data_IF_993766351496
#
_entry.id   IF_993766351496
#
_cell.length_a   1.000
_cell.length_b   1.000
_cell.length_c   1.000
_cell.angle_alpha   90.00
_cell.angle_beta   90.00
_cell.angle_gamma   90.00
#
_symmetry.space_group_name_H-M   'P 1'
#
loop_
_entity.id
_entity.type
_entity.pdbx_description
1 polymer ?
#
# COMPACT_ATOMS: atom_id res chain seq x y z
N UNK A 1 -15.80 7.59 -1.29
CA UNK A 1 -14.88 6.70 -1.50
C UNK A 1 -13.54 7.21 -1.58
N UNK A 2 -12.65 7.30 -0.74
CA UNK A 2 -11.20 8.32 -1.33
C UNK A 2 -10.63 6.95 -1.93
N UNK A 3 -10.21 7.68 -3.21
CA UNK A 3 -9.03 6.85 -4.28
C UNK A 3 -8.03 7.69 -4.03
N UNK A 4 -7.06 6.84 -3.17
CA UNK A 4 -5.32 7.31 -3.80
C UNK A 4 -5.20 6.72 -4.48
N UNK A 5 -4.30 8.01 -5.39
CA UNK A 5 -3.98 7.91 -6.91
C UNK A 5 -2.68 7.60 -6.82
N UNK A 6 -1.75 7.97 -5.59
CA UNK A 6 -0.41 7.86 -5.34
C UNK A 6 0.46 7.21 -4.26
N UNK A 7 1.09 6.62 -4.11
CA UNK A 7 1.50 5.74 -3.00
C UNK A 7 2.62 6.34 -2.44
N UNK A 8 2.71 7.88 -3.05
CA UNK A 8 3.50 8.53 -1.60
C UNK A 8 2.28 9.11 -0.92
N UNK A 9 1.44 9.79 -1.61
CA UNK A 9 -0.10 9.98 -1.15
C UNK A 9 0.07 9.68 0.58
N UNK A 10 0.01 10.54 1.64
CA UNK A 10 -0.23 10.34 2.68
C UNK A 10 -1.68 10.13 3.01
N UNK A 11 -1.78 9.12 4.14
CA UNK A 11 -3.93 9.08 4.27
C UNK A 11 -4.22 10.12 5.28
N UNK A 12 -5.16 10.59 5.20
CA UNK A 12 -5.62 11.99 5.86
C UNK A 12 -6.32 11.09 6.93
N UNK A 13 -6.34 10.07 7.01
CA UNK A 13 -6.91 9.17 8.56
C UNK A 13 -5.93 7.88 8.78
N UNK A 14 -5.46 7.91 9.98
CA UNK A 14 -4.72 6.45 10.09
C UNK A 14 -5.56 5.18 10.18
N UNK A 15 -4.77 4.62 8.72
CA UNK A 15 -5.45 3.45 8.63
C UNK A 15 -5.85 2.17 10.23
N UNK A 16 -4.37 2.59 10.64
CA UNK A 16 -4.94 1.71 11.37
C UNK A 16 -4.98 1.86 12.93
N UNK A 17 -6.16 3.24 13.19
CA UNK A 17 -6.49 3.59 14.28
C UNK A 17 -7.06 2.51 15.11
N UNK A 18 -7.55 1.57 14.67
CA UNK A 18 -8.43 0.63 15.37
C UNK A 18 -7.22 -0.24 15.77
N UNK A 19 -6.04 -0.47 15.93
CA UNK A 19 -4.98 -1.29 16.72
C UNK A 19 -4.54 -0.95 17.60
N UNK A 20 -4.99 -1.78 18.62
CA UNK A 20 -4.17 -1.36 20.00
C UNK A 20 -2.45 -0.97 20.04
N UNK A 21 -1.75 -0.33 20.79
CA UNK A 21 -0.44 -0.11 20.98
C UNK A 21 0.08 -1.10 20.55
N UNK A 22 -0.10 -2.16 21.75
CA UNK A 22 1.19 -3.52 20.60
C UNK A 22 0.62 -4.19 19.62
N UNK A 23 -0.15 -4.38 19.23
CA UNK A 23 -0.23 -4.77 17.42
C UNK A 23 0.05 -3.80 16.73
N UNK A 24 0.12 -2.71 16.99
CA UNK A 24 0.50 -1.75 15.77
C UNK A 24 1.95 -1.21 15.96
N UNK A 25 2.92 -1.68 17.02
CA UNK A 25 4.25 -1.72 16.91
C UNK A 25 4.52 -2.87 16.58
N UNK A 26 3.74 -4.08 16.60
CA UNK A 26 4.51 -5.34 16.15
C UNK A 26 4.63 -5.27 14.51
N UNK A 27 2.79 -4.15 13.52
CA UNK A 27 3.01 -4.10 12.24
C UNK A 27 4.07 -3.31 11.81
N UNK A 28 4.56 -2.34 12.64
CA UNK A 28 5.68 -1.47 12.13
C UNK A 28 7.11 -1.50 12.45
N UNK A 29 6.92 -2.69 13.15
CA UNK A 29 8.37 -3.95 12.77
C UNK A 29 8.16 -4.63 12.68
N UNK A 30 7.24 -4.89 11.66
CA UNK A 30 7.37 -6.06 10.43
C UNK A 30 8.24 -5.76 9.29
N UNK A 31 8.48 -6.63 8.38
CA UNK A 31 8.04 -6.32 6.47
C UNK A 31 7.16 -5.55 6.18
N UNK A 32 6.00 -5.49 7.23
CA UNK A 32 5.03 -4.46 6.22
C UNK A 32 5.00 -3.31 6.38
N UNK A 33 5.81 -2.67 7.48
CA UNK A 33 6.02 -1.68 8.06
C UNK A 33 7.65 -0.94 6.91
N UNK A 34 8.76 -1.73 7.52
CA UNK A 34 9.59 -1.68 6.31
C UNK A 34 8.69 -1.35 4.54
N UNK A 35 8.18 -2.18 4.40
CA UNK A 35 7.98 -2.09 2.90
C UNK A 35 7.19 -0.94 2.76
N UNK A 36 6.24 -0.33 3.74
CA UNK A 36 5.68 0.74 3.38
C UNK A 36 6.27 2.24 3.46
N UNK A 37 7.24 2.19 4.64
CA UNK A 37 8.05 3.32 4.82
C UNK A 37 9.13 3.40 3.51
N UNK A 38 9.54 2.56 3.53
CA UNK A 38 11.09 1.99 2.15
C UNK A 38 10.98 1.77 1.01
N UNK A 39 10.00 1.23 1.19
CA UNK A 39 9.66 0.19 -0.94
C UNK A 39 8.51 0.52 -0.85
N UNK A 40 7.61 1.17 -0.92
CA UNK A 40 6.20 1.74 -1.25
C UNK A 40 6.48 3.16 -2.00
N UNK A 41 7.19 4.07 -1.16
CA UNK A 41 7.46 5.38 -2.34
C UNK A 41 8.34 5.65 -3.26
N UNK A 42 9.30 4.25 -3.23
CA UNK A 42 10.12 4.19 -4.21
C UNK A 42 9.64 3.10 -5.24
N UNK A 43 8.68 2.99 -5.02
CA UNK A 43 8.13 1.71 -6.34
C UNK A 43 7.65 2.48 -7.75
N UNK A 44 8.20 1.72 -8.55
CA UNK A 44 7.70 2.44 -10.03
C UNK A 44 6.30 2.07 -10.21
N UNK A 45 5.55 2.58 -9.69
CA UNK A 45 3.86 2.00 -10.39
C UNK A 45 3.54 2.38 -11.29
N UNK A 46 3.89 3.27 -12.31
CA UNK A 46 3.73 3.08 -13.39
C UNK A 46 3.58 2.70 -13.97
N UNK A 47 5.07 1.82 -14.41
CA UNK A 47 5.96 0.80 -15.06
C UNK A 47 4.90 -0.76 -14.27
N UNK A 48 4.68 -0.53 -13.41
CA UNK A 48 3.79 -1.99 -13.01
C UNK A 48 2.55 -1.90 -13.51
N UNK A 49 1.89 -0.41 -13.60
CA UNK A 49 0.45 -0.97 -13.73
C UNK A 49 0.24 -1.06 -15.20
N UNK A 50 1.57 -0.46 -15.98
CA UNK A 50 1.25 -0.50 -17.35
C UNK A 50 1.37 -2.89 -17.50
N UNK A 51 1.73 -2.74 -16.57
CA UNK A 51 1.68 -4.78 -16.63
C UNK A 51 0.54 -5.35 -16.45
N UNK A 52 -0.59 -4.29 -16.08
CA UNK A 52 -1.86 -4.58 -15.52
C UNK A 52 -3.23 -4.19 -16.77
N UNK A 53 -4.16 -5.14 -16.98
CA UNK A 53 -5.35 -4.72 -17.69
C UNK A 53 -6.06 -3.35 -16.69
N UNK A 54 -6.00 -2.21 -17.41
CA UNK A 54 -6.74 -0.82 -17.54
C UNK A 54 -8.12 -1.70 -16.96
N UNK A 55 -8.68 -2.38 -17.40
CA UNK A 55 -10.08 -2.69 -17.02
C UNK A 55 -10.32 -3.92 -16.48
N UNK A 56 -9.14 -4.74 -16.35
CA UNK A 56 -9.69 -5.87 -15.57
C UNK A 56 -8.80 -6.10 -14.38
N UNK A 57 -7.58 -5.68 -14.43
CA UNK A 57 -6.49 -5.44 -13.32
C UNK A 57 -5.86 -6.08 -13.10
N UNK A 58 -5.82 -7.57 -11.95
CA UNK A 58 -4.66 -8.53 -11.80
C UNK A 58 -5.31 -9.69 -12.72
N UNK A 59 -4.30 -10.53 -13.87
CA UNK A 59 -4.66 -11.67 -14.26
C UNK A 59 -5.24 -12.33 -13.57
N UNK A 60 -6.21 -12.90 -13.97
CA UNK A 60 -7.03 -14.29 -13.64
C UNK A 60 -5.87 -15.06 -13.90
N UNK A 61 -5.90 -16.59 -12.57
CA UNK A 61 -5.08 -17.70 -13.17
C UNK A 61 -6.07 -18.46 -13.99
N UNK A 62 -7.08 -18.47 -14.75
CA UNK A 62 -7.41 -18.98 -15.44
C UNK A 62 -6.96 -18.86 -17.13
#
# INVERSE_FOLDING_TARGET
MIRIRDNKQLPLFDPWAYLGPKRRAMLDASWAGLFKEHCLPNLPVEKLAACFSQTQGRPSKE
#
